data_IF_229714303270
#
_entry.id   IF_229714303270
#
_cell.length_a   1.000
_cell.length_b   1.000
_cell.length_c   1.000
_cell.angle_alpha   90.00
_cell.angle_beta   90.00
_cell.angle_gamma   90.00
#
_symmetry.space_group_name_H-M   'P 1'
#
loop_
_entity.id
_entity.type
_entity.pdbx_description
1 polymer ?
#
# COMPACT_ATOMS: atom_id res chain seq x y z
N UNK A 1 21.95 -14.04 -0.64
CA UNK A 1 21.64 -13.42 -1.38
C UNK A 1 19.98 -13.31 -1.29
N UNK A 2 19.22 -14.17 -0.48
CA UNK A 2 17.75 -14.11 0.07
C UNK A 2 17.16 -12.87 0.94
N UNK A 3 17.95 -12.20 1.54
CA UNK A 3 18.02 -11.53 2.70
C UNK A 3 17.15 -10.00 2.05
N UNK A 4 17.31 -10.07 1.10
CA UNK A 4 16.41 -8.29 0.55
C UNK A 4 14.97 -8.74 0.54
N UNK A 5 14.52 -9.71 0.59
CA UNK A 5 13.16 -10.22 0.07
C UNK A 5 12.05 -9.88 1.11
N UNK A 6 12.52 -9.46 2.37
CA UNK A 6 12.34 -9.00 3.68
C UNK A 6 11.79 -7.27 3.42
N UNK A 7 12.51 -6.88 2.60
CA UNK A 7 12.37 -5.37 2.12
C UNK A 7 11.02 -5.04 0.84
N UNK A 8 10.57 -6.31 0.40
CA UNK A 8 9.59 -6.15 -0.69
C UNK A 8 8.38 -6.36 0.02
N UNK A 9 6.85 -6.50 -0.17
CA UNK A 9 5.94 -6.86 0.01
C UNK A 9 5.71 -8.41 0.75
N UNK A 10 4.87 -8.42 1.74
CA UNK A 10 5.42 -10.10 2.32
C UNK A 10 4.77 -10.92 1.59
N UNK A 11 4.02 -10.75 0.25
CA UNK A 11 3.74 -11.80 -0.94
C UNK A 11 4.61 -12.14 -1.85
N UNK A 12 5.79 -11.04 -1.47
CA UNK A 12 6.47 -10.94 -2.74
C UNK A 12 7.78 -12.42 -2.72
N UNK A 13 8.10 -13.10 -3.51
CA UNK A 13 8.76 -14.51 -3.52
C UNK A 13 9.19 -14.91 -4.74
N UNK A 14 10.64 -15.55 -4.90
CA UNK A 14 11.33 -15.91 -5.43
C UNK A 14 10.97 -17.34 -6.22
N UNK A 15 10.60 -17.52 -7.05
CA UNK A 15 10.00 -18.94 -7.18
C UNK A 15 11.16 -19.37 -9.10
N UNK A 16 11.92 -20.43 -8.72
CA UNK A 16 12.07 -20.79 -10.35
C UNK A 16 12.78 -19.93 -10.88
N UNK A 17 13.84 -19.06 -10.20
CA UNK A 17 14.67 -17.67 -10.45
C UNK A 17 13.56 -16.53 -10.80
N UNK A 18 12.51 -16.48 -11.19
CA UNK A 18 11.45 -15.56 -11.23
C UNK A 18 11.32 -14.42 -9.90
N UNK A 19 10.71 -13.18 -10.23
CA UNK A 19 9.94 -12.29 -9.03
C UNK A 19 8.48 -12.60 -9.42
N UNK A 20 7.82 -13.33 -7.91
CA UNK A 20 6.19 -13.37 -8.04
C UNK A 20 6.14 -12.18 -7.36
N UNK A 21 5.09 -11.31 -7.45
CA UNK A 21 4.15 -10.05 -6.56
C UNK A 21 2.30 -10.76 -6.83
N UNK A 22 1.97 -11.10 -5.04
CA UNK A 22 0.98 -11.35 -5.51
C UNK A 22 0.25 -12.53 -6.25
N UNK A 23 1.49 -13.65 -6.19
CA UNK A 23 1.41 -14.93 -7.09
C UNK A 23 1.29 -14.48 -8.70
N UNK A 24 2.11 -13.21 -8.51
CA UNK A 24 1.93 -12.82 -10.61
C UNK A 24 3.59 -12.85 -10.51
N UNK A 25 3.56 -12.95 -11.73
CA UNK A 25 5.34 -13.29 -12.01
C UNK A 25 5.63 -11.46 -12.43
N UNK A 26 6.58 -10.92 -11.76
CA UNK A 26 6.90 -9.61 -12.37
C UNK A 26 6.97 -9.36 -14.24
N UNK A 27 8.03 -10.43 -14.81
CA UNK A 27 7.61 -10.56 -16.09
C UNK A 27 6.28 -10.87 -16.95
N UNK A 28 5.12 -11.26 -16.20
CA UNK A 28 3.86 -11.26 -17.37
C UNK A 28 3.32 -9.86 -17.14
N UNK A 29 3.70 -9.25 -15.56
CA UNK A 29 3.05 -8.07 -15.17
C UNK A 29 3.82 -6.56 -16.31
N UNK A 30 5.42 -7.04 -16.70
CA UNK A 30 5.93 -6.31 -17.57
C UNK A 30 5.75 -6.38 -18.93
N UNK A 31 5.13 -7.83 -19.39
CA UNK A 31 4.35 -7.76 -20.45
C UNK A 31 2.80 -7.66 -20.90
N UNK A 32 2.47 -7.53 -20.06
CA UNK A 32 0.69 -6.41 -20.03
C UNK A 32 0.99 -5.09 -19.43
N UNK A 33 1.78 -4.72 -19.27
CA UNK A 33 1.68 -3.20 -18.55
C UNK A 33 2.77 -2.06 -19.03
N UNK A 34 3.80 -2.99 -19.53
CA UNK A 34 5.75 -1.96 -19.96
C UNK A 34 5.85 -1.75 -18.68
N UNK A 35 7.07 -1.13 -19.27
CA UNK A 35 7.50 -0.41 -17.90
C UNK A 35 7.92 1.26 -18.06
N UNK A 36 8.56 2.12 -17.66
CA UNK A 36 8.00 1.31 -16.35
C UNK A 36 6.83 1.20 -15.09
N UNK A 37 6.77 -0.09 -14.81
CA UNK A 37 5.48 -0.11 -14.05
C UNK A 37 5.18 0.16 -12.15
N UNK A 38 4.87 0.62 -11.57
CA UNK A 38 4.64 0.47 -10.36
C UNK A 38 3.18 -0.50 -10.06
N UNK A 39 3.52 -1.53 -9.33
CA UNK A 39 2.78 -2.70 -8.62
C UNK A 39 2.66 -2.01 -6.80
N UNK A 40 1.59 -1.86 -6.62
CA UNK A 40 1.21 -2.12 -4.96
C UNK A 40 0.32 -3.57 -4.87
N UNK A 41 0.77 -4.00 -3.47
CA UNK A 41 0.32 -5.15 -3.46
C UNK A 41 -0.86 -4.31 -2.39
N UNK A 42 -2.17 -5.51 -2.44
CA UNK A 42 -3.55 -4.92 -1.95
C UNK A 42 -3.43 -5.57 -0.24
N UNK A 43 -2.77 -6.74 -0.11
CA UNK A 43 -2.80 -7.60 0.74
C UNK A 43 -2.17 -6.93 2.04
N UNK A 44 -1.27 -6.12 1.28
CA UNK A 44 -0.02 -5.75 2.13
C UNK A 44 -0.59 -4.33 2.95
N UNK A 45 -1.69 -3.22 1.95
CA UNK A 45 -1.81 -2.13 1.81
C UNK A 45 -3.28 -2.42 3.40
N UNK A 46 -3.80 -3.60 2.63
CA UNK A 46 -5.18 -3.82 3.81
C UNK A 46 -4.22 -4.25 5.00
N UNK A 47 -3.41 -5.06 5.47
CA UNK A 47 -2.78 -5.80 6.33
C UNK A 47 -2.04 -4.35 7.33
N UNK A 48 -1.31 -3.63 6.71
CA UNK A 48 -1.00 -2.25 6.98
C UNK A 48 -2.33 -1.60 7.86
N UNK A 49 -3.74 -1.17 6.97
CA UNK A 49 -4.35 -0.55 7.73
C UNK A 49 -4.73 -1.19 9.10
N UNK A 50 -4.86 -2.62 8.75
CA UNK A 50 -5.32 -3.40 9.70
C UNK A 50 -4.86 -3.21 11.27
N UNK A 51 -3.32 -3.29 10.94
CA UNK A 51 -2.98 -2.62 11.94
C UNK A 51 -2.64 -1.59 13.14
N UNK A 52 -2.36 -0.80 11.92
CA UNK A 52 -2.43 0.57 12.85
C UNK A 52 -4.07 1.10 13.38
N UNK A 53 -4.88 -0.23 12.35
CA UNK A 53 -6.23 0.45 13.44
C UNK A 53 -6.29 -0.36 15.14
N UNK A 54 -5.83 -1.58 14.71
CA UNK A 54 -5.26 -2.52 16.00
C UNK A 54 -4.77 -1.60 16.98
N UNK A 55 -3.70 -0.69 16.13
CA UNK A 55 -2.85 -0.59 17.76
C UNK A 55 -3.41 1.10 18.41
N UNK A 56 -4.09 1.40 17.25
CA UNK A 56 -5.20 2.80 17.95
C UNK A 56 -5.39 2.14 18.38
N UNK A 57 -6.51 1.70 18.39
CA UNK A 57 -7.74 0.86 19.47
C UNK A 57 -7.11 0.36 20.49
N UNK A 58 -5.81 -0.35 20.87
CA UNK A 58 -5.61 -1.20 21.77
C UNK A 58 -4.49 0.39 22.73
N UNK A 59 -4.07 1.25 22.14
CA UNK A 59 -3.32 1.96 22.99
C UNK A 59 -3.90 3.78 23.14
N UNK A 60 -4.65 3.58 22.09
CA UNK A 60 -5.02 5.71 22.88
C UNK A 60 -7.04 5.18 23.20
N UNK A 61 -7.23 5.91 24.64
CA UNK A 61 -8.70 5.39 25.15
C UNK A 61 -9.15 6.60 24.17
N UNK A 62 -8.88 7.64 23.59
CA UNK A 62 -9.72 8.47 23.05
C UNK A 62 -10.57 8.28 21.87
N UNK A 63 -11.47 9.22 21.08
CA UNK A 63 -11.50 8.83 19.69
C UNK A 63 -10.58 8.59 18.73
N UNK A 64 -10.76 8.18 17.77
CA UNK A 64 -9.47 8.21 17.28
C UNK A 64 -10.30 8.24 15.69
N UNK A 65 -9.31 8.84 14.43
CA UNK A 65 -9.82 7.98 13.21
C UNK A 65 -8.43 8.61 12.59
N UNK A 66 -8.67 7.50 11.30
CA UNK A 66 -7.19 7.47 10.73
C UNK A 66 -7.70 8.21 9.25
N UNK A 67 -6.59 8.86 8.86
CA UNK A 67 -6.48 9.67 7.38
C UNK A 67 -5.03 9.12 6.77
N UNK A 68 -5.74 9.13 5.30
CA UNK A 68 -4.57 8.61 4.16
C UNK A 68 -3.92 10.05 3.53
N UNK A 69 -2.28 10.30 3.89
CA UNK A 69 -1.65 11.16 3.52
C UNK A 69 -1.59 11.25 2.42
N UNK A 70 -2.57 11.74 1.57
CA UNK A 70 -2.44 12.31 0.23
C UNK A 70 -1.10 12.64 -1.02
N UNK A 71 -0.16 12.65 0.10
CA UNK A 71 1.28 13.17 -0.53
C UNK A 71 1.99 11.70 -0.74
N UNK A 72 1.58 10.80 -0.04
CA UNK A 72 2.53 9.84 -0.39
C UNK A 72 2.27 9.03 -1.63
N UNK A 73 0.74 8.94 -2.33
CA UNK A 73 0.35 9.13 -3.74
C UNK A 73 -0.70 8.71 -4.06
N UNK A 74 -1.46 9.78 -4.47
CA UNK A 74 -3.02 9.60 -4.83
C UNK A 74 -3.04 9.48 -6.18
N UNK A 75 -3.98 8.45 -5.81
CA UNK A 75 -4.59 8.08 -7.65
C UNK A 75 -6.24 7.78 -6.92
N UNK A 76 -6.83 7.43 -7.94
CA UNK A 76 -8.23 7.25 -8.11
C UNK A 76 -8.86 5.78 -7.06
N UNK A 77 -7.25 5.03 -7.50
CA UNK A 77 -7.67 3.37 -7.10
C UNK A 77 -7.18 3.79 -5.31
N UNK A 78 -5.96 4.27 -5.06
CA UNK A 78 -6.10 4.74 -3.58
C UNK A 78 -7.07 5.43 -3.13
N UNK A 79 -7.47 6.16 -3.58
CA UNK A 79 -8.73 6.88 -3.20
C UNK A 79 -9.65 6.49 -2.77
N UNK A 80 -10.22 5.43 -3.44
CA UNK A 80 -11.23 3.99 -3.60
C UNK A 80 -10.78 3.53 -2.38
N UNK A 81 -9.59 2.68 -2.64
CA UNK A 81 -9.07 1.83 -1.18
C UNK A 81 -9.02 2.57 0.25
N UNK A 82 -8.97 3.71 0.15
CA UNK A 82 -8.88 4.13 1.72
C UNK A 82 -10.12 4.44 2.19
N UNK A 83 -11.53 4.90 1.13
CA UNK A 83 -12.96 4.82 0.94
C UNK A 83 -13.16 3.24 1.76
N UNK A 84 -12.47 2.26 1.00
CA UNK A 84 -13.09 0.88 1.64
C UNK A 84 -12.45 0.44 2.89
N UNK A 85 -11.60 1.17 3.05
CA UNK A 85 -11.06 1.03 4.68
C UNK A 85 -11.85 1.71 6.18
N UNK A 86 -12.32 2.41 5.68
CA UNK A 86 -13.52 3.35 6.44
C UNK A 86 -12.55 4.67 7.08
N UNK A 87 -11.23 5.01 6.13
CA UNK A 87 -10.38 6.19 6.84
C UNK A 87 -11.54 7.71 6.70
N UNK A 88 -10.96 8.58 7.51
CA UNK A 88 -12.16 9.70 7.83
C UNK A 88 -11.69 10.66 6.53
N UNK A 89 -10.65 10.34 5.42
CA UNK A 89 -10.47 11.33 4.58
C UNK A 89 -8.91 11.38 3.72
N UNK A 90 -8.68 11.95 3.36
CA UNK A 90 -7.35 12.00 2.29
C UNK A 90 -6.83 13.27 2.47
N UNK A 91 -5.57 13.58 3.33
CA UNK A 91 -5.51 14.41 4.30
C UNK A 91 -4.14 15.32 2.87
N UNK A 92 -4.15 16.25 2.41
CA UNK A 92 -3.43 17.24 1.51
C UNK A 92 -2.96 18.24 2.56
N UNK A 93 -1.44 18.83 2.15
CA UNK A 93 -1.63 20.12 2.30
C UNK A 93 -2.69 21.25 0.92
N UNK A 94 -2.68 22.11 2.11
CA UNK A 94 -2.99 23.64 1.07
C UNK A 94 -1.96 24.29 0.74
N UNK A 95 -1.38 23.99 -0.52
CA UNK A 95 -0.17 24.88 -1.43
C UNK A 95 -0.63 26.46 -0.70
N UNK A 96 0.54 26.85 -0.43
CA UNK A 96 -0.14 28.37 0.23
C UNK A 96 0.77 29.10 -1.16
N UNK A 97 -0.85 29.32 -1.78
CA UNK A 97 -0.35 30.38 -3.16
C UNK A 97 0.03 31.60 -2.39
N UNK A 98 0.96 31.82 -3.40
CA UNK A 98 2.07 33.13 -2.86
C UNK A 98 1.01 33.99 -3.82
#
# INVERSE_FOLDING_TARGET
MLRRLELFPHSAKIENGELLLGNLSAQALVREFGTPLYVYDRAELDEAAGLYRRALDERWLGKSAITYAGKAFLNTRMARWAQEQGFAGIAAARAKLN
#
